data_IF_082936585224
#
_entry.id   IF_082936585224
#
_cell.length_a   1.000
_cell.length_b   1.000
_cell.length_c   1.000
_cell.angle_alpha   90.00
_cell.angle_beta   90.00
_cell.angle_gamma   90.00
#
_symmetry.space_group_name_H-M   'P 1'
#
loop_
_entity.id
_entity.type
_entity.pdbx_description
1 polymer ?
#
# COMPACT_ATOMS: atom_id res chain seq x y z
N UNK A 1 -49.56 -13.96 12.38
CA UNK A 1 -48.67 -13.30 13.24
C UNK A 1 -47.61 -13.69 12.12
N UNK A 2 -47.60 -14.39 10.95
CA UNK A 2 -46.43 -15.39 10.79
C UNK A 2 -45.67 -14.40 9.46
N UNK A 3 -45.89 -13.72 9.26
CA UNK A 3 -45.26 -12.74 8.46
C UNK A 3 -44.04 -12.16 8.89
N UNK A 4 -44.52 -11.64 10.05
CA UNK A 4 -42.80 -11.32 10.65
C UNK A 4 -41.79 -12.38 11.20
N UNK A 5 -42.48 -13.88 11.46
CA UNK A 5 -41.67 -14.61 11.65
C UNK A 5 -40.72 -15.10 10.13
N UNK A 6 -41.67 -15.17 9.18
CA UNK A 6 -40.94 -15.33 8.04
C UNK A 6 -39.77 -14.75 7.55
N UNK A 7 -40.47 -13.39 7.63
CA UNK A 7 -39.30 -12.07 7.73
C UNK A 7 -38.16 -12.35 7.99
N UNK A 8 -37.91 -12.95 8.91
CA UNK A 8 -36.79 -12.73 9.99
C UNK A 8 -35.57 -13.03 9.95
N UNK A 9 -35.33 -14.39 9.40
CA UNK A 9 -34.00 -14.65 8.88
C UNK A 9 -33.73 -14.26 8.08
N UNK A 10 -34.38 -13.55 6.48
CA UNK A 10 -33.91 -12.76 6.09
C UNK A 10 -33.89 -11.19 6.35
N UNK A 11 -34.15 -10.82 7.14
CA UNK A 11 -34.22 -9.54 7.58
C UNK A 11 -32.23 -9.59 8.12
N UNK A 12 -32.31 -10.71 9.27
CA UNK A 12 -30.83 -11.71 9.88
C UNK A 12 -29.75 -11.51 8.90
N UNK A 13 -30.13 -12.31 7.42
CA UNK A 13 -29.23 -12.52 6.67
C UNK A 13 -28.64 -11.13 5.99
N UNK A 14 -29.95 -10.35 5.85
CA UNK A 14 -29.19 -9.05 4.99
C UNK A 14 -28.22 -8.23 5.46
N UNK A 15 -28.99 -7.66 7.37
CA UNK A 15 -27.98 -7.57 8.35
C UNK A 15 -26.47 -8.10 7.93
N UNK A 16 -26.53 -9.32 8.39
CA UNK A 16 -25.06 -9.57 8.76
C UNK A 16 -24.71 -9.74 7.22
N UNK A 17 -24.57 -9.49 6.11
CA UNK A 17 -24.58 -9.33 4.75
C UNK A 17 -23.62 -7.94 4.52
N UNK A 18 -24.75 -6.68 4.85
CA UNK A 18 -24.18 -5.55 4.88
C UNK A 18 -23.42 -5.57 5.90
N UNK A 19 -23.32 -5.70 7.56
CA UNK A 19 -22.26 -5.77 8.26
C UNK A 19 -21.05 -6.20 7.68
N UNK A 20 -21.13 -7.61 7.15
CA UNK A 20 -19.58 -7.81 6.43
C UNK A 20 -18.98 -7.08 5.13
N UNK A 21 -20.02 -6.96 4.42
CA UNK A 21 -18.95 -5.83 3.28
C UNK A 21 -18.93 -4.44 3.70
N UNK A 22 -19.73 -3.94 4.78
CA UNK A 22 -19.08 -2.26 4.31
C UNK A 22 -18.24 -2.20 5.42
N UNK A 23 -17.84 -3.21 6.40
CA UNK A 23 -16.85 -3.07 7.61
C UNK A 23 -15.66 -3.14 6.79
N UNK A 24 -15.34 -4.29 5.92
CA UNK A 24 -14.19 -4.43 5.05
C UNK A 24 -13.74 -2.90 3.82
N UNK A 25 -15.14 -2.34 3.50
CA UNK A 25 -15.04 -1.55 2.50
C UNK A 25 -14.67 -0.23 2.93
N UNK A 26 -15.04 0.24 4.25
CA UNK A 26 -14.45 0.73 5.36
C UNK A 26 -12.77 0.94 5.40
N UNK A 27 -12.42 0.12 5.77
CA UNK A 27 -11.20 -0.41 6.09
C UNK A 27 -10.09 -0.09 5.01
N UNK A 28 -10.69 -0.49 3.63
CA UNK A 28 -9.56 -0.30 2.63
C UNK A 28 -9.66 1.20 2.00
N UNK A 29 -10.53 2.05 1.97
CA UNK A 29 -11.05 3.65 1.97
C UNK A 29 -9.83 4.11 2.81
N UNK A 30 -10.37 4.04 4.12
CA UNK A 30 -9.27 5.03 5.18
C UNK A 30 -7.93 4.44 4.45
N UNK A 31 -7.18 2.99 4.49
CA UNK A 31 -5.84 2.63 4.48
C UNK A 31 -5.53 3.60 3.37
N UNK A 32 -6.06 3.60 2.06
CA UNK A 32 -5.82 4.36 0.91
C UNK A 32 -5.78 5.93 1.03
N UNK A 33 -6.76 6.53 1.52
CA UNK A 33 -6.55 8.06 2.37
C UNK A 33 -5.97 8.32 3.29
N UNK A 34 -4.98 6.79 4.16
CA UNK A 34 -4.16 7.01 4.92
C UNK A 34 -2.42 7.28 3.83
N UNK A 35 -2.94 6.10 2.89
CA UNK A 35 -1.24 6.51 2.34
C UNK A 35 -1.16 7.29 1.76
N UNK A 36 -2.54 8.32 0.94
CA UNK A 36 -2.51 9.37 0.01
C UNK A 36 -1.99 10.21 1.29
N UNK A 37 -2.22 10.31 2.29
CA UNK A 37 -1.76 11.43 3.22
C UNK A 37 -0.28 11.50 3.77
N UNK A 38 -0.13 10.44 4.11
CA UNK A 38 1.53 10.03 4.34
C UNK A 38 2.35 10.54 3.15
N UNK A 39 2.25 11.16 1.51
CA UNK A 39 2.60 11.21 0.74
C UNK A 39 3.77 12.46 1.30
N UNK A 40 4.96 12.12 0.68
CA UNK A 40 5.66 13.54 0.52
C UNK A 40 6.39 13.63 -1.04
N UNK A 41 6.92 15.20 -0.77
CA UNK A 41 8.22 15.30 -2.09
C UNK A 41 9.27 14.09 -1.77
N UNK A 42 9.91 13.57 -2.74
CA UNK A 42 10.62 12.75 -2.35
C UNK A 42 10.85 11.18 -2.35
N UNK A 43 9.25 10.74 -2.31
CA UNK A 43 9.28 9.66 -2.05
C UNK A 43 9.09 9.05 -3.40
N UNK A 44 9.57 8.10 -3.82
CA UNK A 44 9.48 6.81 -4.80
C UNK A 44 8.16 6.08 -4.71
N UNK A 45 7.17 6.42 -5.78
CA UNK A 45 6.29 6.02 -6.03
C UNK A 45 5.41 4.84 -7.03
N UNK A 46 4.90 4.15 -7.19
CA UNK A 46 3.94 3.33 -7.99
C UNK A 46 2.70 3.96 -8.38
N UNK A 47 2.23 4.21 -9.96
CA UNK A 47 1.17 4.67 -10.21
C UNK A 47 -0.06 3.51 -10.37
N UNK A 48 -0.76 3.45 -10.45
CA UNK A 48 -2.07 2.00 -10.43
C UNK A 48 -1.96 1.76 -11.88
N UNK A 49 -1.21 2.35 -12.48
CA UNK A 49 -1.36 1.91 -13.83
C UNK A 49 0.42 1.03 -14.61
N UNK A 50 1.06 1.27 -13.39
CA UNK A 50 2.28 0.74 -13.15
C UNK A 50 3.74 1.48 -13.46
N UNK A 51 3.70 2.53 -13.39
CA UNK A 51 4.67 4.20 -13.48
C UNK A 51 5.46 4.02 -12.71
N UNK A 52 6.56 3.86 -12.63
CA UNK A 52 7.53 4.43 -11.46
C UNK A 52 8.14 5.80 -11.47
N UNK A 53 7.92 6.62 -10.50
CA UNK A 53 9.11 7.89 -10.41
C UNK A 53 9.29 8.71 -8.87
N UNK A 54 9.61 9.85 -8.50
CA UNK A 54 9.43 10.57 -7.37
C UNK A 54 8.10 11.79 -7.44
N UNK A 55 7.94 11.73 -6.02
CA UNK A 55 7.23 12.96 -6.11
C UNK A 55 7.74 14.12 -6.18
N UNK A 56 7.63 14.98 -7.15
CA UNK A 56 8.09 16.29 -7.21
C UNK A 56 7.39 17.57 -6.54
N UNK A 57 6.48 17.38 -6.67
CA UNK A 57 5.26 18.36 -6.18
C UNK A 57 3.73 17.97 -5.41
N UNK A 58 3.46 18.37 -4.21
CA UNK A 58 2.27 17.66 -3.63
C UNK A 58 1.52 19.31 -4.04
N UNK A 59 0.21 19.22 -4.92
CA UNK A 59 -0.50 20.92 -5.14
C UNK A 59 -1.87 20.20 -3.97
N UNK A 60 -1.89 20.78 -2.83
CA UNK A 60 -3.25 20.54 -2.10
C UNK A 60 -4.40 21.21 -2.62
N UNK A 61 -4.33 21.95 -3.26
CA UNK A 61 -5.75 22.87 -3.80
C UNK A 61 -6.70 21.70 -4.45
N UNK A 62 -5.88 21.30 -5.71
CA UNK A 62 -6.39 20.52 -6.60
C UNK A 62 -6.26 19.02 -6.43
N UNK A 63 -5.73 18.70 -4.98
CA UNK A 63 -5.69 17.26 -5.28
C UNK A 63 -4.70 16.31 -5.84
N UNK A 64 -3.93 17.06 -6.75
CA UNK A 64 -2.77 16.59 -7.69
C UNK A 64 -1.59 16.24 -6.99
N UNK A 65 -0.50 16.01 -7.64
CA UNK A 65 0.83 15.18 -7.47
C UNK A 65 1.58 15.36 -9.00
N UNK A 66 2.93 16.13 -8.88
CA UNK A 66 3.45 16.37 -10.07
C UNK A 66 4.74 15.17 -9.53
N UNK A 67 4.61 14.16 -10.87
CA UNK A 67 5.69 13.27 -10.72
C UNK A 67 6.92 13.50 -11.60
N UNK A 68 8.02 13.08 -11.00
CA UNK A 68 9.24 13.55 -12.03
C UNK A 68 9.36 11.60 -12.27
N UNK A 69 9.40 11.45 -13.91
CA UNK A 69 9.81 10.48 -14.41
C UNK A 69 11.13 10.79 -15.19
N UNK A 70 12.32 10.92 -15.01
CA UNK A 70 13.12 10.93 -15.57
C UNK A 70 13.69 12.08 -16.10
N UNK A 71 13.21 13.17 -15.81
CA UNK A 71 13.43 14.22 -16.08
C UNK A 71 11.81 14.96 -16.98
N UNK A 72 10.81 14.20 -17.09
CA UNK A 72 9.64 14.10 -17.43
C UNK A 72 8.97 14.45 -16.57
N UNK A 73 8.23 15.97 -16.00
CA UNK A 73 6.90 16.35 -15.03
C UNK A 73 5.65 15.76 -15.47
N UNK A 74 4.92 15.09 -14.87
CA UNK A 74 3.91 14.95 -15.20
C UNK A 74 2.86 14.83 -13.87
N UNK A 75 1.52 15.57 -14.34
CA UNK A 75 0.37 16.07 -13.48
C UNK A 75 -0.90 14.82 -13.34
N UNK A 76 -0.62 14.12 -11.86
CA UNK A 76 -1.72 13.47 -11.59
C UNK A 76 -2.74 13.24 -10.49
N UNK A 77 -3.45 12.75 -10.47
CA UNK A 77 -4.59 13.12 -9.26
C UNK A 77 -3.76 11.84 -8.23
N UNK A 78 -3.74 12.89 -7.32
CA UNK A 78 -3.35 12.03 -5.90
C UNK A 78 -3.70 10.51 -5.57
N UNK A 79 -5.17 10.71 -5.94
CA UNK A 79 -5.39 8.77 -5.84
C UNK A 79 -4.77 8.12 -7.07
N UNK A 80 -4.12 8.20 -7.76
CA UNK A 80 -3.61 7.44 -8.83
C UNK A 80 -2.40 7.15 -8.33
N UNK A 81 -1.80 7.60 -7.21
CA UNK A 81 -0.95 6.96 -6.14
C UNK A 81 -1.27 5.44 -6.13
N UNK A 82 -0.61 4.44 -5.86
CA UNK A 82 -1.03 2.90 -5.76
C UNK A 82 -0.15 2.89 -4.19
N UNK A 83 1.51 2.83 -4.38
CA UNK A 83 2.00 2.14 -3.19
C UNK A 83 3.04 3.86 -3.26
N UNK A 84 4.03 3.54 -1.96
CA UNK A 84 5.01 4.27 -1.97
C UNK A 84 6.31 2.96 -1.74
N UNK A 85 7.00 3.37 -2.57
CA UNK A 85 8.40 2.51 -2.59
C UNK A 85 9.30 2.68 -1.84
N UNK A 86 9.85 3.60 -1.67
CA UNK A 86 11.12 4.63 -0.62
C UNK A 86 10.08 5.84 0.55
N UNK A 87 9.99 6.04 0.91
CA UNK A 87 9.95 6.89 2.43
C UNK A 87 11.40 7.56 2.13
N UNK A 88 11.18 9.05 1.72
CA UNK A 88 12.32 10.00 1.87
C UNK A 88 13.43 9.91 3.47
N UNK A 89 12.43 9.37 4.26
CA UNK A 89 12.96 9.64 5.67
C UNK A 89 13.59 8.22 6.13
N UNK A 90 13.57 7.25 5.40
CA UNK A 90 13.96 5.99 5.86
C UNK A 90 15.17 4.88 5.13
N UNK A 91 15.70 6.33 5.22
CA UNK A 91 17.42 5.51 5.17
C UNK A 91 18.12 5.54 6.79
N UNK A 92 17.81 4.21 7.19
CA UNK A 92 18.35 3.82 8.76
C UNK A 92 18.00 2.27 8.63
N UNK A 93 19.43 1.54 8.71
CA UNK A 93 19.70 0.09 8.52
C UNK A 93 19.41 -0.66 7.34
N UNK A 94 20.39 -0.97 6.33
CA UNK A 94 20.89 -1.90 5.31
C UNK A 94 20.51 -2.96 6.00
N UNK A 95 19.48 -3.93 5.92
CA UNK A 95 19.52 -5.39 6.18
C UNK A 95 20.80 -6.22 5.27
N UNK A 96 22.30 -6.21 6.49
CA UNK A 96 22.94 -6.61 6.20
C UNK A 96 22.65 -8.19 5.86
N UNK A 97 22.15 -8.32 5.63
CA UNK A 97 22.79 -10.15 4.79
C UNK A 97 23.67 -10.73 5.64
N UNK A 98 23.66 -11.16 6.72
CA UNK A 98 24.74 -11.84 7.15
C UNK A 98 24.68 -12.84 6.18
N UNK A 99 25.45 -12.98 5.29
CA UNK A 99 25.61 -14.07 4.05
C UNK A 99 26.78 -15.08 5.50
N UNK A 100 25.96 -15.75 5.97
CA UNK A 100 26.79 -17.04 7.11
C UNK A 100 27.50 -17.75 6.16
N UNK A 101 28.42 -17.63 5.82
CA UNK A 101 29.63 -18.66 4.97
C UNK A 101 29.02 -20.37 5.84
N UNK A 102 28.24 -21.03 5.27
CA UNK A 102 28.63 -22.20 5.87
C UNK A 102 29.81 -22.69 4.52
N UNK A 103 30.53 -22.74 5.40
CA UNK A 103 32.39 -23.45 5.67
C UNK A 103 32.12 -24.69 5.16
N UNK A 104 32.07 -25.70 4.52
CA UNK A 104 31.53 -26.97 4.46
C UNK A 104 33.33 -27.33 5.33
N UNK A 105 33.35 -27.67 6.49
CA UNK A 105 34.37 -28.43 7.46
C UNK A 105 34.31 -30.19 6.46
N UNK A 106 35.44 -29.93 6.03
CA UNK A 106 36.02 -30.96 4.78
C UNK A 106 37.86 -30.79 5.77
N UNK A 107 37.33 -31.32 6.46
CA UNK A 107 38.52 -32.15 6.85
C UNK A 107 38.74 -33.90 6.60
N UNK A 108 38.89 -34.15 5.78
CA UNK A 108 40.10 -35.20 5.14
C UNK A 108 41.35 -34.83 5.16
N UNK A 109 42.32 -35.53 5.91
CA UNK A 109 43.70 -36.01 6.27
C UNK A 109 44.15 -35.81 7.41
N UNK A 110 45.15 -36.70 7.93
CA UNK A 110 45.83 -37.56 7.67
C UNK A 110 46.70 -37.53 9.17
N UNK A 111 47.27 -38.90 9.34
CA UNK A 111 48.17 -38.97 10.41
C UNK A 111 47.64 -39.64 11.91
#
# INVERSE_FOLDING_TARGET
MDLIGAMLPFIVIMGLMYVLMIRPQQKKAKETQNMLNSLKKGDSIVTIGGLHGVVDEIIEPDNTVVIDCEGIYLTFERRAVARIVTIADTVSAPQVEELGTNTPDDSADDE
#
